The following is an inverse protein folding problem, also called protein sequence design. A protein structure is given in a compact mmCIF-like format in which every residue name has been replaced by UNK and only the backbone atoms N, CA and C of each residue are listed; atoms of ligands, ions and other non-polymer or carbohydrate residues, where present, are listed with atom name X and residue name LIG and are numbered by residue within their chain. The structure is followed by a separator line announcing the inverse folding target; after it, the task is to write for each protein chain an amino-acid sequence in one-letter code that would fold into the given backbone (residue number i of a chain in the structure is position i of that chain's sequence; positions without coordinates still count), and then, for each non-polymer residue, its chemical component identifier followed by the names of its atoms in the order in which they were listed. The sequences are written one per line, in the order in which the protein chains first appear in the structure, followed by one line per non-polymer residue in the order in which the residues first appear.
data_IF_696506462660
#
_entry.id   IF_696506462660
#
_cell.length_a   1.000
_cell.length_b   1.000
_cell.length_c   1.000
_cell.angle_alpha   90.00
_cell.angle_beta   90.00
_cell.angle_gamma   90.00
#
_symmetry.space_group_name_H-M   'P 1'
#
loop_
_entity.id
_entity.type
_entity.pdbx_description
1 polymer ?
#
# COMPACT_ATOMS: atom_id res chain seq x y z
N UNK A 1 -36.04 -22.85 16.40
CA UNK A 1 -35.34 -23.80 16.89
C UNK A 1 -33.94 -24.47 15.77
N UNK A 2 -32.99 -25.02 16.26
CA UNK A 2 -31.45 -25.32 16.14
C UNK A 2 -30.31 -24.25 16.92
N UNK A 3 -29.38 -24.25 17.46
CA UNK A 3 -28.64 -25.60 18.27
C UNK A 3 -27.77 -25.25 18.62
N UNK A 4 -27.49 -25.00 20.12
CA UNK A 4 -26.27 -24.94 20.73
C UNK A 4 -24.90 -25.30 19.92
N UNK A 5 -23.89 -23.66 20.45
CA UNK A 5 -22.44 -24.16 20.13
C UNK A 5 -22.03 -24.81 21.03
N UNK A 6 -21.24 -25.62 21.00
CA UNK A 6 -19.95 -26.34 21.91
C UNK A 6 -18.62 -25.73 21.79
N UNK A 7 -18.53 -25.20 23.43
CA UNK A 7 -17.18 -24.72 23.78
C UNK A 7 -16.34 -26.05 24.31
N UNK A 8 -15.61 -26.20 23.55
CA UNK A 8 -14.43 -27.24 23.91
C UNK A 8 -13.05 -26.58 24.45
N UNK A 9 -12.63 -26.41 25.46
CA UNK A 9 -11.32 -26.22 26.45
C UNK A 9 -10.41 -26.81 26.19
N UNK A 10 -9.12 -26.24 26.34
CA UNK A 10 -7.82 -27.29 26.98
C UNK A 10 -6.51 -27.56 25.33
N UNK A 11 -5.28 -27.30 26.09
CA UNK A 11 -4.50 -27.11 26.79
C UNK A 11 -3.39 -26.22 26.29
N UNK A 12 -2.69 -26.47 27.31
CA UNK A 12 -1.32 -25.39 27.51
C UNK A 12 0.08 -25.75 27.03
N UNK A 13 0.70 -24.54 26.82
CA UNK A 13 2.27 -24.80 26.46
C UNK A 13 2.94 -25.14 24.86
N UNK A 14 4.02 -24.89 24.13
CA UNK A 14 5.43 -24.47 25.19
C UNK A 14 5.68 -22.70 24.63
N UNK A 15 6.31 -21.89 24.96
CA UNK A 15 7.61 -20.85 24.84
C UNK A 15 8.29 -21.75 23.59
N UNK A 16 8.35 -20.49 22.52
CA UNK A 16 10.17 -20.52 21.56
C UNK A 16 10.87 -19.87 22.30
N UNK A 17 12.07 -20.24 22.13
CA UNK A 17 13.01 -19.71 22.94
C UNK A 17 13.59 -18.58 22.23
N UNK A 18 14.57 -17.86 23.66
CA UNK A 18 15.15 -16.45 23.20
C UNK A 18 16.32 -16.07 22.11
N UNK A 19 16.02 -15.44 20.65
CA UNK A 19 17.20 -15.62 20.08
C UNK A 19 18.04 -14.57 20.41
N UNK A 20 19.50 -14.87 20.91
CA UNK A 20 20.47 -14.13 21.06
C UNK A 20 20.58 -13.04 19.77
N UNK A 21 22.11 -12.22 20.22
CA UNK A 21 22.37 -10.93 19.73
C UNK A 21 23.68 -11.19 18.76
N UNK A 22 23.41 -10.68 17.48
CA UNK A 22 24.40 -10.91 16.73
C UNK A 22 25.64 -9.91 16.98
N UNK A 23 27.23 -10.44 17.38
CA UNK A 23 28.06 -9.85 17.47
C UNK A 23 28.40 -9.08 16.48
N UNK A 24 29.42 -7.99 15.94
CA UNK A 24 30.09 -7.26 14.76
C UNK A 24 31.21 -8.37 14.15
N UNK A 25 31.44 -8.47 13.06
CA UNK A 25 32.68 -9.11 12.16
C UNK A 25 33.41 -8.39 11.54
N UNK A 26 34.56 -7.70 11.74
CA UNK A 26 35.63 -7.14 11.31
C UNK A 26 36.61 -7.72 10.28
N UNK A 27 36.73 -7.39 8.97
CA UNK A 27 38.16 -7.51 8.80
C UNK A 27 38.65 -8.60 7.86
N UNK A 28 39.21 -8.31 6.11
CA UNK A 28 39.56 -8.98 5.95
C UNK A 28 40.03 -8.19 4.08
N UNK A 29 41.53 -8.44 3.83
CA UNK A 29 41.91 -6.85 3.43
C UNK A 29 41.93 -8.01 1.52
N UNK A 30 41.84 -6.93 0.76
CA UNK A 30 41.93 -6.69 -0.61
C UNK A 30 42.91 -5.65 -0.98
N UNK A 31 43.93 -6.01 -2.15
CA UNK A 31 45.28 -5.43 -2.19
C UNK A 31 44.52 -3.96 -3.14
N UNK A 32 46.02 -2.91 -3.66
CA UNK A 32 45.34 -1.88 -4.37
C UNK A 32 46.29 -2.24 -5.73
N UNK A 33 45.36 -1.64 -6.81
CA UNK A 33 45.59 -1.52 -8.18
C UNK A 33 45.42 -0.18 -8.40
N UNK A 34 46.76 0.57 -8.58
CA UNK A 34 46.83 1.77 -9.58
C UNK A 34 47.80 1.53 -10.48
N UNK A 35 48.45 2.22 -11.74
CA UNK A 35 48.95 2.16 -12.67
C UNK A 35 49.39 1.86 -14.13
N UNK A 36 49.53 2.29 -14.96
CA UNK A 36 49.27 2.70 -16.26
C UNK A 36 49.80 2.11 -17.49
N UNK A 37 49.19 2.14 -18.65
CA UNK A 37 49.44 1.41 -19.80
C UNK A 37 49.83 3.03 -20.78
N UNK A 38 51.11 2.12 -21.35
CA UNK A 38 52.39 2.80 -21.99
C UNK A 38 52.00 2.54 -23.46
N UNK A 39 51.97 3.31 -24.89
CA UNK A 39 51.90 3.41 -25.96
C UNK A 39 52.72 2.50 -27.12
N UNK A 40 52.30 1.99 -27.92
CA UNK A 40 52.43 1.12 -29.21
C UNK A 40 52.80 2.10 -30.06
N UNK A 41 54.12 1.91 -30.25
CA UNK A 41 54.85 2.65 -31.77
C UNK A 41 54.41 1.55 -32.58
N UNK A 42 54.20 2.66 -34.41
CA UNK A 42 54.82 2.02 -35.79
C UNK A 42 53.14 1.24 -36.51
N UNK A 43 53.14 1.70 -38.02
CA UNK A 43 54.56 2.71 -38.71
C UNK A 43 53.43 2.49 -40.50
N UNK A 44 53.67 4.37 -40.40
CA UNK A 44 53.57 4.39 -41.70
C UNK A 44 52.29 4.11 -43.31
N UNK A 45 51.50 5.40 -43.21
CA UNK A 45 51.12 5.55 -44.55
C UNK A 45 50.63 6.65 -44.82
N UNK A 46 51.40 7.57 -45.32
CA UNK A 46 51.39 9.14 -45.78
C UNK A 46 49.98 9.28 -46.94
N UNK A 47 49.41 10.04 -46.79
CA UNK A 47 48.97 11.27 -47.80
C UNK A 47 47.59 11.84 -47.43
N UNK A 48 48.31 13.26 -46.94
CA UNK A 48 47.11 14.30 -47.56
C UNK A 48 46.11 15.03 -46.45
N UNK A 49 46.54 15.61 -45.58
CA UNK A 49 45.69 16.57 -45.00
C UNK A 49 44.94 17.37 -45.89
N UNK A 50 43.95 17.51 -46.09
CA UNK A 50 42.53 18.32 -45.92
C UNK A 50 41.29 18.03 -45.24
N UNK A 51 40.76 17.96 -44.51
CA UNK A 51 39.97 19.61 -44.16
C UNK A 51 39.32 19.44 -42.88
N UNK A 52 39.86 20.89 -42.25
CA UNK A 52 38.45 21.40 -41.43
C UNK A 52 37.53 20.29 -40.54
N UNK A 53 38.18 19.92 -39.31
CA UNK A 53 36.52 19.55 -38.65
C UNK A 53 37.00 20.59 -37.28
N UNK A 54 35.84 21.81 -37.35
CA UNK A 54 35.64 22.62 -36.17
C UNK A 54 34.90 21.77 -35.10
N UNK A 55 35.83 22.44 -33.92
CA UNK A 55 35.43 21.63 -32.67
C UNK A 55 33.84 21.99 -32.42
N UNK A 56 32.86 20.98 -32.89
CA UNK A 56 31.98 21.57 -32.46
C UNK A 56 31.43 21.83 -30.51
N UNK A 57 31.37 23.25 -30.71
CA UNK A 57 31.56 23.56 -29.48
C UNK A 57 30.19 22.93 -28.62
N UNK A 58 30.29 22.41 -27.01
CA UNK A 58 29.22 21.57 -26.40
C UNK A 58 28.23 21.74 -25.97
N UNK A 59 28.58 23.55 -25.73
CA UNK A 59 27.15 24.64 -25.41
C UNK A 59 26.48 24.67 -26.71
N UNK A 60 26.52 24.54 -27.85
CA UNK A 60 25.51 24.63 -29.06
C UNK A 60 24.58 23.07 -28.87
N UNK A 61 24.96 22.27 -28.23
CA UNK A 61 24.46 20.78 -28.21
C UNK A 61 22.87 20.56 -27.51
N UNK A 62 22.15 20.85 -28.28
CA UNK A 62 20.73 21.35 -27.02
C UNK A 62 20.43 19.23 -26.67
N UNK A 63 20.27 19.07 -25.24
CA UNK A 63 19.77 18.01 -24.85
C UNK A 63 18.48 17.66 -23.59
N UNK A 64 18.03 16.72 -24.25
CA UNK A 64 16.61 16.67 -23.02
C UNK A 64 17.10 16.98 -21.50
N UNK A 65 16.30 17.00 -20.63
CA UNK A 65 16.91 16.99 -19.03
C UNK A 65 17.10 15.59 -18.76
N UNK A 66 17.75 15.52 -17.70
CA UNK A 66 17.88 13.70 -16.91
C UNK A 66 16.61 13.50 -16.66
N UNK A 67 15.71 14.13 -16.29
CA UNK A 67 14.43 13.99 -15.83
C UNK A 67 13.16 13.58 -16.58
N UNK A 68 13.50 13.26 -18.30
CA UNK A 68 12.42 13.28 -19.62
C UNK A 68 11.77 12.01 -19.18
N UNK A 69 12.75 10.92 -18.27
CA UNK A 69 11.63 9.32 -18.05
C UNK A 69 11.07 9.93 -17.16
N UNK A 70 10.68 10.82 -16.15
CA UNK A 70 9.97 11.53 -15.16
C UNK A 70 8.97 12.89 -15.48
N UNK A 71 8.81 12.78 -17.08
CA UNK A 71 7.81 13.66 -17.68
C UNK A 71 8.35 15.31 -17.75
N UNK A 72 9.41 15.70 -17.55
CA UNK A 72 10.19 16.58 -17.24
C UNK A 72 10.46 17.35 -18.70
N UNK A 73 9.78 18.14 -19.57
CA UNK A 73 9.88 18.94 -21.11
C UNK A 73 11.03 19.18 -21.38
N UNK A 74 12.27 19.69 -19.88
CA UNK A 74 13.16 20.94 -20.57
C UNK A 74 14.07 20.26 -21.63
N UNK A 75 14.42 20.67 -22.62
CA UNK A 75 15.52 20.89 -23.48
C UNK A 75 16.45 22.23 -23.38
N UNK A 76 17.75 21.71 -23.67
CA UNK A 76 19.02 22.98 -23.13
C UNK A 76 20.08 22.70 -23.82
N UNK A 77 21.17 23.43 -23.62
CA UNK A 77 22.47 23.27 -23.86
C UNK A 77 22.95 23.05 -22.13
N UNK A 78 24.35 22.51 -22.29
CA UNK A 78 24.77 22.20 -21.24
C UNK A 78 24.62 23.09 -19.28
N UNK A 79 24.76 24.23 -20.22
CA UNK A 79 24.09 25.54 -19.21
C UNK A 79 23.11 25.89 -18.83
N UNK A 80 22.57 25.83 -19.61
CA UNK A 80 20.99 25.63 -19.48
C UNK A 80 19.88 24.60 -19.07
N UNK A 81 20.57 23.29 -19.22
CA UNK A 81 20.52 22.27 -18.44
C UNK A 81 20.80 22.54 -16.30
N UNK A 82 22.13 23.01 -16.25
CA UNK A 82 22.38 22.93 -15.18
C UNK A 82 21.46 24.37 -14.39
N UNK A 83 21.51 25.33 -14.72
CA UNK A 83 20.76 26.21 -14.56
C UNK A 83 18.86 25.67 -14.12
N UNK A 84 18.49 25.19 -14.90
CA UNK A 84 16.88 24.46 -14.49
C UNK A 84 17.46 23.53 -13.92
N UNK A 85 18.36 22.89 -13.77
CA UNK A 85 18.36 21.48 -12.35
C UNK A 85 18.49 22.52 -11.53
N UNK A 86 19.47 23.37 -11.17
CA UNK A 86 19.71 24.28 -9.89
C UNK A 86 17.86 24.98 -9.59
N UNK A 87 17.61 25.63 -10.84
CA UNK A 87 16.19 26.34 -10.33
C UNK A 87 14.78 25.41 -9.76
N UNK A 88 14.82 24.74 -11.19
CA UNK A 88 13.56 23.70 -10.81
C UNK A 88 13.82 22.17 -10.04
N UNK A 89 14.74 22.29 -9.10
CA UNK A 89 14.99 21.04 -8.20
C UNK A 89 13.82 20.69 -7.54
N UNK A 90 13.08 21.15 -6.82
CA UNK A 90 11.42 20.89 -6.18
C UNK A 90 10.52 20.22 -7.06
N UNK A 91 10.64 20.76 -8.53
CA UNK A 91 9.89 20.39 -9.45
C UNK A 91 10.31 18.78 -9.64
N UNK A 92 11.63 18.52 -10.01
CA UNK A 92 11.95 17.15 -9.90
C UNK A 92 12.10 15.95 -9.40
N UNK A 93 12.17 16.41 -7.61
CA UNK A 93 11.89 16.01 -6.37
C UNK A 93 10.16 15.99 -6.60
N UNK A 94 9.57 16.27 -6.80
CA UNK A 94 7.71 16.19 -6.70
C UNK A 94 7.52 15.22 -7.91
N UNK A 95 8.04 15.18 -9.12
CA UNK A 95 8.17 14.56 -10.16
C UNK A 95 8.31 12.76 -9.87
N UNK A 96 9.92 12.57 -9.40
CA UNK A 96 10.13 11.83 -8.24
C UNK A 96 9.23 11.26 -7.34
N UNK A 97 8.25 12.08 -6.26
CA UNK A 97 8.00 11.54 -5.11
C UNK A 97 6.44 11.04 -5.88
N UNK A 98 6.21 11.80 -7.06
CA UNK A 98 4.72 11.10 -7.70
C UNK A 98 4.64 9.86 -8.23
N UNK A 99 6.13 9.49 -8.92
CA UNK A 99 6.42 7.94 -9.30
C UNK A 99 6.75 7.15 -8.33
N UNK A 100 7.18 7.49 -6.97
CA UNK A 100 7.37 6.79 -6.09
C UNK A 100 6.34 6.26 -5.40
N UNK A 101 5.31 7.35 -5.42
CA UNK A 101 3.61 6.83 -4.46
C UNK A 101 3.45 5.29 -4.10
N UNK A 102 3.22 5.05 -5.88
CA UNK A 102 2.89 3.51 -5.84
C UNK A 102 3.91 2.62 -4.99
N UNK A 103 4.95 2.90 -4.79
CA UNK A 103 6.10 2.09 -4.47
C UNK A 103 5.85 2.47 -2.63
N UNK A 104 5.35 3.48 -2.07
CA UNK A 104 5.23 3.58 -0.82
C UNK A 104 3.97 2.74 -0.06
N UNK A 105 2.96 2.25 -1.39
CA UNK A 105 1.98 1.49 -1.22
C UNK A 105 2.64 0.51 -0.97
N UNK A 106 3.92 -0.41 -1.24
CA UNK A 106 4.47 -2.02 -1.40
C UNK A 106 4.13 -2.21 0.43
N UNK A 107 4.00 -1.78 1.06
CA UNK A 107 4.08 -2.76 2.36
C UNK A 107 2.76 -3.09 2.82
N UNK A 108 2.18 -4.19 2.29
CA UNK A 108 1.12 -4.83 1.48
C UNK A 108 0.37 -5.40 3.38
N UNK A 109 0.84 -4.62 4.52
CA UNK A 109 -0.29 -5.00 5.86
C UNK A 109 -0.57 -3.63 5.74
N UNK A 110 -2.30 -4.06 5.55
CA UNK A 110 -3.18 -2.87 5.38
C UNK A 110 -3.56 -1.91 6.79
N UNK A 111 -2.47 -1.17 7.99
CA UNK A 111 -3.20 -0.85 8.90
C UNK A 111 -3.79 0.66 8.36
N UNK A 112 -5.18 0.75 8.33
CA UNK A 112 -6.05 1.85 7.89
C UNK A 112 -6.22 2.58 8.92
N UNK A 113 -6.20 3.86 8.71
CA UNK A 113 -6.71 4.89 10.15
C UNK A 113 -8.09 5.48 9.56
N UNK A 114 -9.16 5.03 10.17
CA UNK A 114 -10.50 5.57 9.54
C UNK A 114 -11.20 6.29 11.12
N UNK A 115 -10.89 7.75 10.69
CA UNK A 115 -11.25 9.06 12.04
C UNK A 115 -12.70 8.77 12.19
N UNK A 116 -13.46 8.35 12.88
CA UNK A 116 -14.86 8.51 13.48
C UNK A 116 -15.33 9.35 14.47
N UNK A 117 -15.14 10.69 13.44
CA UNK A 117 -15.81 12.03 14.50
C UNK A 117 -16.80 12.17 14.73
N UNK A 118 -17.07 12.27 15.90
CA UNK A 118 -18.60 11.82 17.23
C UNK A 118 -19.56 13.61 16.46
N UNK A 119 -18.66 14.18 16.25
CA UNK A 119 -19.65 15.39 15.62
C UNK A 119 -19.99 15.10 14.02
N UNK A 120 -20.01 14.36 13.51
CA UNK A 120 -20.25 14.09 11.90
C UNK A 120 -21.07 13.08 11.88
N UNK A 121 -21.07 11.55 12.85
CA UNK A 121 -21.73 10.88 12.55
C UNK A 121 -23.29 10.69 13.54
N UNK A 122 -23.49 12.23 14.42
CA UNK A 122 -25.09 12.14 14.35
C UNK A 122 -25.87 12.18 13.41
N UNK A 123 -25.39 12.98 12.03
CA UNK A 123 -26.21 12.71 11.12
C UNK A 123 -26.28 10.95 10.72
N UNK A 124 -27.47 10.25 10.47
CA UNK A 124 -27.51 8.99 9.88
C UNK A 124 -26.51 8.30 8.74
N UNK A 125 -26.29 9.47 8.20
CA UNK A 125 -26.15 9.43 6.69
C UNK A 125 -24.27 9.47 6.38
N UNK A 126 -23.74 9.79 7.57
CA UNK A 126 -22.06 9.55 7.57
C UNK A 126 -21.42 8.92 8.16
N UNK A 127 -21.71 7.84 6.82
CA UNK A 127 -20.86 6.86 7.18
C UNK A 127 -19.40 7.30 6.20
N UNK A 128 -18.16 6.51 7.19
CA UNK A 128 -17.39 6.66 7.11
C UNK A 128 -16.59 5.11 5.33
N UNK A 129 -16.21 6.08 4.36
CA UNK A 129 -15.47 5.13 3.06
C UNK A 129 -14.65 5.32 3.03
N UNK A 130 -13.65 4.61 2.30
CA UNK A 130 -12.29 4.09 1.97
C UNK A 130 -12.25 3.16 0.82
N UNK A 131 -11.36 3.69 0.24
CA UNK A 131 -10.86 2.39 -1.18
C UNK A 131 -9.33 1.76 -0.80
N UNK A 132 -9.38 1.04 -0.98
CA UNK A 132 -8.19 0.06 -0.30
C UNK A 132 -7.94 -1.02 -1.61
N UNK A 133 -6.44 -1.21 -1.82
CA UNK A 133 -6.14 -2.15 -2.52
C UNK A 133 -5.58 -3.41 -2.24
N UNK A 134 -5.70 -4.60 -2.50
CA UNK A 134 -5.03 -5.84 -1.24
C UNK A 134 -4.28 -6.21 -1.49
N UNK A 135 -3.85 -6.16 -2.93
CA UNK A 135 -1.83 -6.02 -3.55
C UNK A 135 -2.03 -4.91 -4.43
N UNK A 136 -0.65 -5.16 -4.89
CA UNK A 136 -0.07 -3.91 -6.17
C UNK A 136 -1.04 -4.18 -7.19
N UNK A 137 -1.25 -5.36 -7.64
CA UNK A 137 -2.17 -5.96 -8.26
C UNK A 137 -3.34 -7.11 -8.06
N UNK A 138 -3.42 -6.39 -7.01
CA UNK A 138 -4.79 -7.32 -5.99
C UNK A 138 -6.58 -6.70 -6.80
N UNK A 139 -7.50 -7.13 -5.48
CA UNK A 139 -8.60 -6.67 -5.80
C UNK A 139 -8.92 -5.50 -5.23
N UNK A 140 -9.56 -4.32 -6.22
CA UNK A 140 -9.67 -3.45 -5.32
C UNK A 140 -11.13 -3.59 -4.15
N UNK A 141 -11.28 -2.53 -3.29
CA UNK A 141 -11.62 -3.04 -2.45
C UNK A 141 -12.30 -1.68 -1.76
N UNK A 142 -13.93 -1.28 -1.65
CA UNK A 142 -14.10 -0.38 -1.02
C UNK A 142 -14.76 -0.85 0.25
N UNK A 143 -14.68 0.09 1.90
CA UNK A 143 -14.58 0.22 3.02
C UNK A 143 -15.90 1.02 3.35
N UNK A 144 -16.78 0.42 4.14
CA UNK A 144 -18.10 1.10 4.57
C UNK A 144 -18.34 1.00 6.22
N UNK A 145 -17.91 2.04 6.84
CA UNK A 145 -18.01 1.97 8.34
C UNK A 145 -19.04 2.85 8.68
N UNK A 146 -20.46 2.27 9.27
CA UNK A 146 -20.87 2.97 10.03
C UNK A 146 -21.21 2.86 11.20
N UNK A 147 -20.32 3.80 12.30
CA UNK A 147 -19.93 3.88 13.62
C UNK A 147 -20.88 3.85 14.23
N UNK A 148 -22.22 4.33 14.01
CA UNK A 148 -23.23 3.98 14.89
C UNK A 148 -24.36 2.89 14.31
N UNK A 149 -23.98 1.82 13.73
CA UNK A 149 -25.24 0.76 13.05
C UNK A 149 -25.35 1.36 11.73
N UNK A 150 -26.07 0.20 11.43
CA UNK A 150 -27.24 0.36 10.33
C UNK A 150 -28.74 -0.82 10.51
N UNK A 151 -29.61 -0.35 10.36
CA UNK A 151 -30.82 -0.99 10.28
C UNK A 151 -31.29 -1.63 11.29
N UNK A 152 -31.16 -2.53 11.87
CA UNK A 152 -32.11 -3.17 12.87
C UNK A 152 -30.93 -2.57 14.30
N UNK A 153 -29.69 -2.56 14.08
CA UNK A 153 -28.89 -2.33 14.88
C UNK A 153 -28.35 -1.13 15.19
N UNK A 154 -28.50 -0.20 14.56
CA UNK A 154 -28.40 1.70 15.06
C UNK A 154 -28.61 1.80 16.63
N UNK A 155 -27.52 2.32 16.87
CA UNK A 155 -27.26 2.82 18.10
C UNK A 155 -26.64 1.65 19.15
N UNK A 156 -27.12 0.67 18.71
CA UNK A 156 -26.35 -0.50 19.18
C UNK A 156 -25.07 -1.19 19.24
N UNK A 157 -24.82 -1.29 17.90
CA UNK A 157 -23.55 -1.70 17.29
C UNK A 157 -22.94 -0.94 16.37
N UNK A 158 -21.45 -0.80 16.27
CA UNK A 158 -21.06 -0.38 15.17
C UNK A 158 -20.62 -1.28 13.94
N UNK A 159 -21.26 -1.11 12.63
CA UNK A 159 -21.51 -2.16 11.30
C UNK A 159 -20.18 -1.61 10.42
N UNK A 160 -19.81 -2.84 9.48
CA UNK A 160 -18.57 -2.39 8.83
C UNK A 160 -18.97 -3.31 7.55
N UNK A 161 -19.46 -2.68 6.33
CA UNK A 161 -19.26 -3.66 5.13
C UNK A 161 -17.93 -3.58 4.00
N UNK A 162 -17.53 -3.87 3.05
CA UNK A 162 -16.89 -4.03 2.09
C UNK A 162 -17.86 -4.33 1.03
N UNK A 163 -17.79 -3.50 -0.37
CA UNK A 163 -17.74 -3.91 -1.85
C UNK A 163 -16.96 -4.03 -3.20
N UNK A 164 -16.53 -5.07 -3.81
CA UNK A 164 -15.46 -5.26 -4.51
C UNK A 164 -15.61 -4.21 -5.91
N UNK A 165 -14.50 -3.64 -6.39
CA UNK A 165 -14.51 -2.76 -6.86
C UNK A 165 -14.00 -3.15 -8.44
N UNK A 166 -14.36 -2.58 -9.88
CA UNK A 166 -13.96 -2.64 -11.06
C UNK A 166 -12.40 -2.34 -10.60
N UNK A 167 -11.66 -3.06 -10.81
CA UNK A 167 -10.01 -2.98 -10.92
C UNK A 167 -9.40 -3.36 -12.32
N UNK A 168 -7.75 -2.94 -12.47
CA UNK A 168 -7.09 -2.72 -13.30
C UNK A 168 -6.74 -4.76 -14.35
N UNK A 169 -6.80 -5.05 -12.86
CA UNK A 169 -6.04 -6.63 -12.58
C UNK A 169 -7.05 -7.29 -12.40
N UNK A 170 -8.35 -7.10 -12.50
CA UNK A 170 -9.68 -7.96 -12.09
C UNK A 170 -9.36 -9.47 -13.12
N UNK A 171 -8.85 -9.67 -14.58
CA UNK A 171 -8.60 -10.39 -15.09
C UNK A 171 -7.54 -11.61 -14.89
N UNK A 172 -6.68 -11.32 -13.98
CA UNK A 172 -5.66 -11.86 -13.37
C UNK A 172 -6.46 -12.34 -12.18
N UNK A 173 -7.11 -12.43 -11.71
CA UNK A 173 -7.41 -12.74 -10.16
C UNK A 173 -8.79 -13.97 -9.95
N UNK A 174 -8.92 -14.33 -9.12
CA UNK A 174 -9.75 -15.66 -8.97
C UNK A 174 -11.14 -15.11 -8.85
N UNK A 175 -12.28 -15.92 -9.57
CA UNK A 175 -13.38 -15.11 -8.86
C UNK A 175 -13.76 -16.86 -8.63
N UNK A 176 -15.31 -16.59 -8.19
CA UNK A 176 -15.79 -15.40 -6.94
C UNK A 176 -14.72 -15.48 -6.14
N UNK A 177 -14.69 -14.13 -5.31
CA UNK A 177 -13.90 -13.85 -3.98
C UNK A 177 -13.83 -14.43 -3.02
N UNK A 178 -13.78 -15.01 -2.55
CA UNK A 178 -13.68 -16.00 -1.37
C UNK A 178 -12.62 -15.85 -0.37
N UNK A 179 -12.01 -14.88 -0.70
CA UNK A 179 -10.61 -14.20 0.41
C UNK A 179 -11.25 -13.90 2.04
N UNK A 180 -10.69 -14.40 2.96
CA UNK A 180 -11.18 -14.23 4.42
C UNK A 180 -11.19 -12.77 4.49
N UNK A 181 -11.95 -12.10 5.15
CA UNK A 181 -11.10 -10.56 5.74
C UNK A 181 -11.22 -10.10 7.25
N UNK A 182 -10.00 -10.33 7.43
CA UNK A 182 -9.97 -10.12 9.02
C UNK A 182 -9.65 -8.51 9.51
N UNK A 183 -10.75 -7.93 10.00
CA UNK A 183 -11.21 -6.39 10.57
C UNK A 183 -10.59 -6.84 12.41
N UNK A 184 -9.34 -5.75 12.11
CA UNK A 184 -9.18 -5.46 13.61
C UNK A 184 -8.87 -3.89 14.24
N UNK A 185 -9.81 -3.71 15.01
CA UNK A 185 -9.53 -2.29 15.66
C UNK A 185 -8.65 -2.78 17.00
N UNK A 186 -7.84 -1.51 16.72
CA UNK A 186 -6.66 -1.61 17.17
C UNK A 186 -6.66 -0.95 18.84
N UNK A 187 -6.17 -1.67 19.79
CA UNK A 187 -6.53 -0.92 21.30
C UNK A 187 -4.78 0.23 21.35
N UNK A 188 -5.70 1.55 21.82
CA UNK A 188 -4.75 2.48 21.60
C UNK A 188 -3.74 3.32 22.82
N UNK A 189 -3.81 2.23 23.55
CA UNK A 189 -2.74 2.20 24.81
C UNK A 189 -1.86 1.43 24.54
N UNK A 190 -0.56 2.29 25.39
CA UNK A 190 0.88 1.90 25.04
C UNK A 190 0.97 0.94 25.46
N UNK A 191 1.33 -0.48 24.70
CA UNK A 191 2.24 -1.53 25.21
C UNK A 191 1.02 -2.68 24.85
N UNK A 192 -0.46 -2.09 24.71
CA UNK A 192 -1.19 -3.32 24.89
C UNK A 192 -1.52 -3.75 23.31
N UNK A 193 -1.80 -5.12 23.46
CA UNK A 193 -2.19 -5.55 22.56
C UNK A 193 -3.40 -6.64 22.43
N UNK A 194 -4.44 -5.85 23.05
CA UNK A 194 -5.81 -6.57 23.40
C UNK A 194 -6.78 -5.96 22.12
N UNK A 195 -6.29 -5.79 20.93
CA UNK A 195 -7.30 -5.34 19.89
C UNK A 195 -8.75 -6.35 19.63
N UNK A 196 -9.71 -5.68 19.15
CA UNK A 196 -10.74 -6.29 18.75
C UNK A 196 -10.63 -6.81 17.36
N UNK A 197 -10.47 -8.52 17.24
CA UNK A 197 -10.40 -8.77 16.05
C UNK A 197 -11.63 -9.79 15.97
N UNK A 198 -11.87 -9.25 14.39
CA UNK A 198 -13.54 -10.20 13.60
C UNK A 198 -13.27 -11.05 12.60
N UNK A 199 -13.36 -11.90 11.71
CA UNK A 199 -13.04 -12.59 10.47
C UNK A 199 -14.25 -12.32 10.30
N UNK A 200 -14.40 -12.43 8.90
CA UNK A 200 -15.46 -12.54 7.64
C UNK A 200 -14.81 -13.20 6.74
N UNK A 201 -15.79 -14.09 6.97
CA UNK A 201 -15.87 -15.35 5.84
C UNK A 201 -16.42 -15.25 4.72
N UNK A 202 -16.36 -15.05 3.34
CA UNK A 202 -17.28 -15.16 2.46
C UNK A 202 -18.22 -16.58 2.14
N UNK A 203 -19.48 -16.63 2.71
CA UNK A 203 -20.34 -17.52 2.55
C UNK A 203 -21.60 -17.35 1.17
N UNK A 204 -20.07 -18.07 0.03
CA UNK A 204 -20.71 -17.85 -1.38
C UNK A 204 -22.47 -18.82 -1.34
N UNK A 205 -23.56 -18.35 -1.47
CA UNK A 205 -24.50 -18.69 -2.33
C UNK A 205 -25.41 -18.28 -3.57
N UNK A 206 -26.17 -19.46 -3.80
CA UNK A 206 -26.62 -18.41 -5.22
C UNK A 206 -27.61 -17.62 -5.04
N UNK A 207 -27.96 -16.92 -3.79
CA UNK A 207 -28.48 -15.42 -3.76
C UNK A 207 -27.30 -14.08 -3.40
N UNK A 208 -26.34 -14.29 -3.32
CA UNK A 208 -25.53 -13.47 -3.37
C UNK A 208 -24.04 -14.05 -3.98
N UNK A 209 -24.01 -14.23 -4.89
CA UNK A 209 -22.91 -14.45 -5.78
C UNK A 209 -22.60 -13.40 -6.44
N UNK A 210 -23.24 -12.21 -6.79
CA UNK A 210 -23.16 -11.16 -7.26
C UNK A 210 -22.64 -10.10 -6.13
N UNK A 211 -22.26 -10.43 -5.27
CA UNK A 211 -21.55 -9.91 -4.57
C UNK A 211 -19.73 -10.36 -4.53
N UNK A 212 -19.48 -11.41 -4.91
CA UNK A 212 -18.22 -12.36 -5.07
C UNK A 212 -17.80 -12.13 -6.77
N UNK A 213 -18.61 -11.84 -7.42
CA UNK A 213 -18.37 -11.98 -8.89
C UNK A 213 -17.55 -11.09 -9.32
N UNK A 214 -16.53 -11.02 -10.89
CA UNK A 214 -15.91 -10.04 -11.34
C UNK A 214 -16.83 -9.04 -11.76
N UNK A 215 -16.59 -7.78 -10.71
CA UNK A 215 -17.17 -6.38 -11.40
C UNK A 215 -16.87 -5.49 -12.71
N UNK A 216 -17.72 -5.36 -13.38
CA UNK A 216 -17.45 -4.78 -15.14
C UNK A 216 -17.43 -3.51 -14.88
N UNK A 217 -18.48 -2.66 -14.80
CA UNK A 217 -18.53 -1.28 -14.61
C UNK A 217 -18.60 -0.59 -13.06
N UNK A 218 -19.92 -1.32 -12.17
CA UNK A 218 -20.36 -0.76 -11.20
C UNK A 218 -19.62 -1.73 -10.04
N UNK A 219 -19.42 -0.87 -8.60
CA UNK A 219 -19.65 -1.65 -7.73
C UNK A 219 -20.70 -3.04 -6.85
N UNK A 220 -19.42 -3.62 -6.81
CA UNK A 220 -20.58 -5.46 -6.03
C UNK A 220 -21.63 -4.62 -5.30
N UNK A 221 -22.60 -5.38 -4.58
CA UNK A 221 -23.21 -5.41 -3.70
C UNK A 221 -22.65 -5.45 -2.66
N UNK A 222 -22.94 -4.69 -1.29
CA UNK A 222 -21.99 -4.60 -0.07
C UNK A 222 -22.06 -5.93 0.66
N UNK A 223 -21.55 -6.68 1.39
CA UNK A 223 -21.35 -7.26 2.33
C UNK A 223 -20.36 -7.36 3.53
N UNK A 224 -20.47 -7.54 4.68
CA UNK A 224 -20.13 -7.47 5.80
C UNK A 224 -20.43 -7.77 7.14
N UNK A 225 -20.64 -7.28 8.08
CA UNK A 225 -20.65 -7.56 9.28
C UNK A 225 -21.54 -6.17 10.36
N UNK A 226 -22.76 -6.61 10.05
CA UNK A 226 -23.94 -5.76 10.62
C UNK A 226 -23.65 -5.79 11.87
N UNK A 227 -23.21 -6.41 13.50
CA UNK A 227 -22.99 -6.58 14.32
C UNK A 227 -21.39 -6.68 14.94
N UNK A 228 -20.16 -5.33 13.63
CA UNK A 228 -18.88 -5.46 14.04
C UNK A 228 -18.93 -5.20 15.65
N UNK A 229 -18.55 -4.27 15.97
CA UNK A 229 -18.85 -4.21 17.83
C UNK A 229 -20.10 -3.69 18.33
N UNK A 230 -19.50 -3.67 19.47
CA UNK A 230 -20.94 -2.94 20.58
C UNK A 230 -20.48 -1.41 20.63
N UNK A 231 -21.20 -0.57 20.39
CA UNK A 231 -20.88 1.03 20.79
C UNK A 231 -20.51 1.02 21.99
N UNK A 232 -21.29 0.79 23.07
CA UNK A 232 -20.55 1.10 24.69
C UNK A 232 -18.95 0.12 24.73
N UNK A 233 -18.49 -1.12 23.84
CA UNK A 233 -17.73 -1.56 24.18
C UNK A 233 -16.52 -0.90 24.13
N UNK A 234 -17.09 -0.25 22.54
CA UNK A 234 -15.82 -0.04 21.45
C UNK A 234 -15.40 1.36 22.74
N UNK A 235 -15.99 2.05 23.21
CA UNK A 235 -16.65 3.77 23.95
C UNK A 235 -15.69 3.13 25.22
N UNK A 236 -16.54 2.39 25.97
CA UNK A 236 -16.02 2.01 27.43
C UNK A 236 -14.48 2.19 27.14
N UNK A 237 -13.77 2.12 28.21
CA UNK A 237 -12.21 2.31 29.02
C UNK A 237 -11.28 2.83 28.07
N UNK A 238 -12.14 3.91 27.24
CA UNK A 238 -11.65 4.53 26.37
C UNK A 238 -10.10 3.71 25.71
N UNK A 239 -10.11 3.05 25.16
CA UNK A 239 -8.85 2.14 24.97
C UNK A 239 -9.00 1.85 23.14
N UNK A 240 -10.16 1.79 22.59
CA UNK A 240 -10.44 1.59 21.20
C UNK A 240 -10.81 3.40 20.45
N UNK A 241 -11.89 4.10 21.33
CA UNK A 241 -11.59 5.39 20.50
C UNK A 241 -10.93 6.19 21.53
N UNK A 242 -9.95 6.80 20.88
CA UNK A 242 -9.15 8.15 21.48
C UNK A 242 -9.27 9.86 20.47
N UNK A 243 -9.62 10.85 21.34
CA UNK A 243 -9.80 12.28 20.54
C UNK A 243 -10.59 12.01 19.52
N UNK A 244 -11.58 11.11 19.64
CA UNK A 244 -12.76 11.12 18.07
C UNK A 244 -11.98 10.01 17.22
N UNK A 245 -11.13 9.41 17.57
CA UNK A 245 -10.21 8.25 16.40
C UNK A 245 -10.56 7.08 16.83
N UNK A 246 -10.33 6.22 15.56
CA UNK A 246 -10.54 4.58 15.59
C UNK A 246 -9.75 4.09 14.71
N UNK A 247 -9.04 3.15 14.80
CA UNK A 247 -7.89 2.62 13.86
C UNK A 247 -8.26 1.34 13.81
N UNK A 248 -8.60 1.17 12.53
CA UNK A 248 -9.07 -0.26 12.02
C UNK A 248 -8.04 -1.37 10.82
N UNK A 249 -6.99 -2.01 11.12
CA UNK A 249 -6.87 -3.00 10.27
C UNK A 249 -7.42 -3.45 9.68
N UNK A 250 -7.22 -3.90 8.49
CA UNK A 250 -7.97 -4.81 7.65
C UNK A 250 -6.73 -5.83 7.16
N UNK A 251 -6.93 -6.82 7.28
CA UNK A 251 -6.28 -7.74 6.93
C UNK A 251 -6.58 -8.93 5.47
N UNK A 252 -5.68 -9.89 4.97
CA UNK A 252 -6.89 -10.41 4.24
C UNK A 252 -6.13 -11.83 3.98
N UNK A 253 -6.79 -12.90 4.21
CA UNK A 253 -6.31 -14.37 4.63
C UNK A 253 -6.34 -15.08 3.34
N UNK A 254 -6.02 -15.98 2.95
CA UNK A 254 -5.86 -16.54 2.01
C UNK A 254 -5.95 -16.35 0.83
N UNK A 255 -5.48 -14.91 0.25
CA UNK A 255 -5.34 -14.27 -0.86
C UNK A 255 -4.48 -15.41 -1.91
N UNK A 256 -5.48 -16.15 -3.30
CA UNK A 256 -4.56 -16.36 -4.16
C UNK A 256 -3.17 -15.21 -4.19
N UNK A 257 -2.01 -15.65 -4.22
CA UNK A 257 -0.90 -15.28 -4.15
C UNK A 257 -0.76 -15.16 -6.20
N UNK A 258 -0.96 -14.35 -7.03
CA UNK A 258 -0.47 -14.36 -8.46
C UNK A 258 0.80 -14.50 -8.97
N UNK A 259 1.32 -13.95 -8.12
CA UNK A 259 3.09 -14.70 -8.01
C UNK A 259 3.52 -14.66 -6.89
#
# INVERSE_FOLDING_TARGET
MFSNVILSSSPSSPTPPVSRPLTPIEGGNGPPVSRPLTPIEGGNGVLKKTSSLAKIDNDQIKKNCPFEKHDCKFVGNRLSIQEHMRDQNDIHITLIGEKLQPFRDEIIEGIEVIKITHEKAEKLENQAQKVIHCYRYGYSIKIFLAPFGDLDTTRVFSSIYVSILPGEHDSILTWPFAATIVFTILDQTPGSSDHHVVKLVPEITEENMSSFTEPIEEPNMKFGLQKFIKITEMEEGGKFVKKGHVFISIDFENLPKVF
#
